data_IF_163549446418
#
_entry.id   IF_163549446418
#
_cell.length_a   1.000
_cell.length_b   1.000
_cell.length_c   1.000
_cell.angle_alpha   90.00
_cell.angle_beta   90.00
_cell.angle_gamma   90.00
#
_symmetry.space_group_name_H-M   'P 1'
#
loop_
_entity.id
_entity.type
_entity.pdbx_description
1 polymer ?
#
# COMPACT_ATOMS: atom_id res chain seq x y z
N UNK A 1 -21.77 3.03 -7.01
CA UNK A 1 -20.53 2.88 -7.78
C UNK A 1 -19.39 1.81 -6.92
N UNK A 2 -19.16 0.47 -8.03
CA UNK A 2 -18.03 0.14 -8.49
C UNK A 2 -17.05 0.57 -8.88
N UNK A 3 -15.47 0.67 -8.15
CA UNK A 3 -14.47 1.46 -8.41
C UNK A 3 -13.20 0.64 -8.85
N UNK A 4 -13.15 -0.51 -9.14
CA UNK A 4 -12.45 -1.62 -10.10
C UNK A 4 -11.80 -2.01 -9.47
N UNK A 5 -10.54 -2.98 -9.96
CA UNK A 5 -9.63 -4.06 -9.40
C UNK A 5 -8.73 -3.73 -8.16
N UNK A 6 -8.78 -4.28 -7.24
CA UNK A 6 -8.03 -4.39 -5.82
C UNK A 6 -6.31 -4.69 -6.46
N UNK A 7 -5.38 -4.66 -5.47
CA UNK A 7 -3.89 -4.20 -4.98
C UNK A 7 -3.22 -5.66 -5.39
N UNK A 8 -4.45 -6.75 -4.89
CA UNK A 8 -4.15 -7.98 -5.51
C UNK A 8 -4.09 -9.28 -6.58
N UNK A 9 -4.71 -8.49 -7.62
CA UNK A 9 -5.51 -9.35 -8.79
C UNK A 9 -6.82 -10.21 -8.58
N UNK A 10 -7.38 -9.70 -6.89
CA UNK A 10 -8.59 -9.50 -6.35
C UNK A 10 -9.23 -8.34 -6.80
N UNK A 11 -10.32 -8.82 -8.03
CA UNK A 11 -11.72 -7.52 -7.87
C UNK A 11 -11.56 -6.83 -6.70
N UNK A 12 -11.73 -5.40 -6.18
CA UNK A 12 -12.28 -5.06 -5.43
C UNK A 12 -13.93 -5.08 -5.78
N UNK A 13 -14.03 -5.75 -4.70
CA UNK A 13 -15.57 -6.07 -5.26
C UNK A 13 -16.36 -4.84 -4.46
N UNK A 14 -15.82 -4.45 -3.76
CA UNK A 14 -16.40 -3.13 -2.42
C UNK A 14 -17.04 -2.19 -3.26
N UNK A 15 -17.91 -1.83 -2.93
CA UNK A 15 -19.02 -0.40 -3.17
C UNK A 15 -18.47 0.44 -2.33
N UNK A 16 -18.81 1.79 -2.38
CA UNK A 16 -18.46 2.67 -1.10
C UNK A 16 -18.94 2.63 0.11
N UNK A 17 -20.71 1.42 -0.07
CA UNK A 17 -21.09 1.61 1.54
C UNK A 17 -20.63 0.01 1.74
N UNK A 18 -19.75 -0.74 1.07
CA UNK A 18 -18.71 -1.64 1.65
C UNK A 18 -17.78 -1.41 2.14
N UNK A 19 -17.13 -0.57 1.70
CA UNK A 19 -16.16 -0.18 2.14
C UNK A 19 -15.87 1.17 3.49
N UNK A 20 -17.10 1.44 3.21
CA UNK A 20 -17.99 2.38 3.91
C UNK A 20 -18.13 1.34 5.84
N UNK A 21 -18.47 0.43 5.56
CA UNK A 21 -19.12 -0.77 6.52
C UNK A 21 -17.64 -1.54 6.85
N UNK A 22 -16.40 -1.84 6.21
CA UNK A 22 -15.16 -2.37 6.63
C UNK A 22 -14.65 -1.32 7.44
N UNK A 23 -15.02 -0.33 7.50
CA UNK A 23 -14.35 1.16 8.54
C UNK A 23 -14.81 0.60 9.93
N UNK A 24 -16.67 0.50 9.48
CA UNK A 24 -17.22 0.46 10.65
C UNK A 24 -17.40 -0.56 11.28
N UNK A 25 -17.50 -1.76 10.93
CA UNK A 25 -17.85 -2.87 11.34
C UNK A 25 -16.92 -3.99 11.29
N UNK A 26 -15.57 -3.81 10.44
CA UNK A 26 -15.02 -4.57 10.69
C UNK A 26 -13.45 -4.56 11.85
N UNK A 27 -13.08 -5.96 12.30
CA UNK A 27 -12.32 -5.83 13.21
C UNK A 27 -10.86 -5.35 12.43
N UNK A 28 -10.82 -6.29 11.53
CA UNK A 28 -9.38 -5.76 10.42
C UNK A 28 -9.57 -4.73 9.27
N UNK A 29 -9.64 -3.71 9.76
CA UNK A 29 -9.31 -2.40 8.56
C UNK A 29 -8.36 -2.52 7.51
N UNK A 30 -7.02 -3.80 7.76
CA UNK A 30 -6.27 -3.82 6.68
C UNK A 30 -6.64 -3.62 4.93
N UNK A 31 -7.78 -4.31 4.86
CA UNK A 31 -8.31 -3.99 3.24
C UNK A 31 -9.04 -2.68 3.21
N UNK A 32 -9.86 -2.50 4.17
CA UNK A 32 -10.60 -0.81 3.86
C UNK A 32 -9.13 0.32 3.54
N UNK A 33 -8.06 0.13 4.77
CA UNK A 33 -6.83 1.10 4.75
C UNK A 33 -6.37 0.92 3.35
N UNK A 34 -6.01 -0.26 2.79
CA UNK A 34 -5.51 -0.68 1.55
C UNK A 34 -6.20 -0.06 0.34
N UNK A 35 -7.42 -0.54 0.44
CA UNK A 35 -8.35 0.18 -0.47
C UNK A 35 -8.49 1.46 -0.45
N UNK A 36 -8.60 2.55 0.24
CA UNK A 36 -8.52 3.55 0.63
C UNK A 36 -7.34 4.30 0.34
N UNK A 37 -6.09 3.89 0.21
CA UNK A 37 -4.78 4.17 -0.61
C UNK A 37 -4.99 4.44 -1.98
N UNK A 38 -5.72 3.20 -2.64
CA UNK A 38 -6.38 2.83 -4.05
C UNK A 38 -6.93 4.44 -4.02
N UNK A 39 -8.69 4.66 -3.86
CA UNK A 39 -8.30 5.69 -4.06
C UNK A 39 -8.26 7.33 -3.69
N UNK A 40 -7.49 7.07 -2.85
CA UNK A 40 -6.36 8.34 -2.88
C UNK A 40 -5.76 8.50 -4.33
N UNK A 41 -4.86 7.49 -4.53
CA UNK A 41 -4.42 7.50 -6.22
C UNK A 41 -5.11 7.89 -7.40
N UNK A 42 -6.84 7.41 -7.38
CA UNK A 42 -7.54 7.61 -7.89
C UNK A 42 -7.84 9.20 -8.02
N UNK A 43 -8.31 9.88 -7.32
CA UNK A 43 -8.27 11.36 -6.87
C UNK A 43 -7.17 11.72 -7.62
N UNK A 44 -5.61 11.64 -6.95
CA UNK A 44 -4.66 12.46 -7.59
C UNK A 44 -4.77 12.09 -9.28
N UNK A 45 -4.97 11.17 -9.78
CA UNK A 45 -4.90 10.89 -11.29
C UNK A 45 -6.39 11.66 -11.88
N UNK A 46 -7.45 11.95 -10.67
CA UNK A 46 -8.36 12.65 -11.64
C UNK A 46 -8.17 14.17 -10.70
N UNK A 47 -6.51 14.61 -10.92
CA UNK A 47 -6.45 15.99 -10.20
C UNK A 47 -7.12 16.28 -9.29
N UNK A 48 -7.00 15.91 -7.95
CA UNK A 48 -7.95 16.20 -6.66
C UNK A 48 -7.13 16.12 -5.62
N UNK A 49 -6.09 16.29 -6.05
CA UNK A 49 -5.17 16.29 -4.54
C UNK A 49 -5.08 16.54 -3.38
N UNK A 50 -5.89 17.99 -3.52
CA UNK A 50 -5.89 18.14 -1.77
C UNK A 50 -7.32 17.20 -1.40
N UNK A 51 -8.26 16.41 -1.89
CA UNK A 51 -8.92 15.79 -1.37
C UNK A 51 -8.10 14.27 -1.27
N UNK A 52 -6.87 13.57 -2.07
CA UNK A 52 -6.31 12.78 -1.48
C UNK A 52 -5.42 13.08 -0.91
N UNK A 53 -5.00 14.35 -0.13
CA UNK A 53 -4.28 14.23 0.72
C UNK A 53 -5.05 14.16 2.36
N UNK A 54 -6.28 15.03 2.23
CA UNK A 54 -7.09 15.19 3.13
C UNK A 54 -7.73 13.30 3.84
N UNK A 55 -7.45 12.70 2.62
CA UNK A 55 -8.17 10.68 2.99
C UNK A 55 -6.85 10.40 3.93
N UNK A 56 -5.56 10.62 2.96
CA UNK A 56 -4.29 10.40 3.61
C UNK A 56 -4.11 10.63 5.11
N UNK A 57 -4.30 11.86 5.60
CA UNK A 57 -4.11 12.38 6.56
C UNK A 57 -5.74 11.90 7.61
N UNK A 58 -6.94 11.72 7.53
CA UNK A 58 -7.36 11.00 8.09
C UNK A 58 -7.13 9.62 8.26
N UNK A 59 -6.75 8.51 7.49
CA UNK A 59 -5.92 7.40 8.33
C UNK A 59 -4.86 7.93 9.05
N UNK A 60 -3.94 8.83 8.64
CA UNK A 60 -2.45 9.14 9.50
C UNK A 60 -2.23 10.01 10.44
N UNK A 61 -3.47 10.64 10.27
CA UNK A 61 -3.73 11.96 11.57
C UNK A 61 -4.48 12.05 12.26
N UNK A 62 -4.87 11.03 13.69
CA UNK A 62 -4.96 11.75 14.52
C UNK A 62 -4.11 11.81 15.42
N UNK A 63 -3.92 13.16 16.32
CA UNK A 63 -2.98 13.91 16.54
C UNK A 63 -1.35 13.06 17.72
N UNK A 64 -0.27 12.82 16.58
CA UNK A 64 0.62 12.58 17.13
C UNK A 64 1.02 14.00 16.90
N UNK A 65 1.63 14.80 18.06
CA UNK A 65 1.97 16.44 17.96
C UNK A 65 3.12 16.45 17.02
N UNK A 66 3.18 17.41 16.19
CA UNK A 66 4.23 17.50 14.95
C UNK A 66 5.84 17.51 15.78
N UNK A 67 5.51 17.47 17.20
CA UNK A 67 7.20 17.45 17.79
C UNK A 67 7.39 15.90 17.49
N UNK A 68 6.47 14.81 17.51
CA UNK A 68 6.46 13.14 17.85
C UNK A 68 7.67 13.19 16.23
N UNK A 69 7.26 13.71 15.07
CA UNK A 69 8.19 13.50 14.17
C UNK A 69 9.67 13.98 13.95
N UNK A 70 10.03 14.91 14.52
CA UNK A 70 11.26 15.14 14.91
C UNK A 70 12.39 14.05 15.30
N UNK A 71 12.22 13.42 16.75
CA UNK A 71 12.71 12.69 16.94
C UNK A 71 13.43 11.21 15.71
N UNK A 72 12.78 11.18 14.93
CA UNK A 72 12.64 10.37 13.85
C UNK A 72 13.43 10.60 12.92
N UNK A 73 13.87 11.86 12.47
CA UNK A 73 14.68 12.18 11.77
C UNK A 73 16.66 12.87 12.53
N UNK A 74 16.75 12.44 13.46
CA UNK A 74 17.93 12.89 14.35
C UNK A 74 18.70 11.34 14.39
N UNK A 75 19.07 11.22 13.20
CA UNK A 75 20.86 10.71 13.20
C UNK A 75 21.01 9.88 12.01
N UNK A 76 21.67 11.04 11.29
CA UNK A 76 22.67 10.59 9.97
C UNK A 76 21.17 9.69 8.78
N UNK A 77 19.90 10.11 8.85
CA UNK A 77 19.15 9.63 8.13
C UNK A 77 18.80 10.92 6.84
N UNK A 78 19.38 10.88 5.46
CA UNK A 78 19.14 11.91 4.56
C UNK A 78 17.16 12.53 4.76
N UNK A 79 17.64 13.57 3.99
CA UNK A 79 16.22 14.68 4.32
C UNK A 79 14.98 13.78 3.14
N UNK A 80 13.44 13.93 3.75
CA UNK A 80 12.77 13.64 3.03
C UNK A 80 13.15 13.74 1.78
N UNK A 81 13.59 15.23 1.41
CA UNK A 81 14.00 15.52 0.30
C UNK A 81 15.34 14.77 -0.95
N UNK A 82 15.95 14.61 -0.14
CA UNK A 82 16.93 13.65 -0.24
C UNK A 82 16.55 12.60 -0.66
N UNK A 83 16.07 11.52 -0.07
CA UNK A 83 15.08 10.27 0.20
C UNK A 83 14.18 10.49 -1.27
N UNK A 84 13.26 11.30 -1.39
CA UNK A 84 12.79 11.05 -2.84
C UNK A 84 13.96 11.32 -4.23
N UNK A 85 14.51 12.70 -3.98
CA UNK A 85 15.54 12.99 -4.89
C UNK A 85 16.41 11.48 -5.63
N UNK A 86 17.12 10.63 -4.01
CA UNK A 86 17.45 9.35 -4.57
C UNK A 86 16.78 8.25 -5.66
N UNK A 87 15.26 7.91 -4.44
CA UNK A 87 14.53 6.94 -5.87
C UNK A 87 14.15 7.66 -6.31
N UNK A 88 13.89 8.79 -6.89
CA UNK A 88 13.58 9.24 -8.76
C UNK A 88 14.84 9.26 -9.29
N UNK A 89 15.94 9.35 -8.90
CA UNK A 89 16.80 8.67 -9.55
C UNK A 89 17.21 7.04 -9.72
N UNK A 90 16.84 6.76 -8.44
CA UNK A 90 17.07 5.57 -8.95
C UNK A 90 16.14 4.51 -9.76
N UNK A 91 14.91 5.28 -9.93
CA UNK A 91 14.01 4.81 -10.50
C UNK A 91 14.29 5.13 -12.04
N UNK A 92 14.83 6.24 -12.42
CA UNK A 92 15.29 6.94 -13.96
C UNK A 92 16.32 5.86 -14.35
N UNK A 93 17.14 5.66 -13.76
CA UNK A 93 18.51 4.87 -14.10
C UNK A 93 17.89 2.90 -14.28
N UNK A 94 17.21 3.05 -13.34
CA UNK A 94 16.51 1.37 -14.01
C UNK A 94 15.66 1.35 -15.44
N UNK A 95 15.02 2.48 -15.46
CA UNK A 95 14.11 2.40 -17.07
C UNK A 95 15.81 2.72 -17.78
N UNK A 96 16.47 3.45 -17.92
CA UNK A 96 17.72 3.35 -18.64
C UNK A 96 18.54 2.10 -18.64
N UNK A 97 18.36 0.97 -18.18
CA UNK A 97 19.04 0.06 -17.65
C UNK A 97 18.55 -1.27 -19.43
N UNK A 98 19.54 -1.40 -20.18
CA UNK A 98 19.42 -2.58 -21.08
C UNK A 98 19.91 -4.09 -21.00
N UNK A 99 20.63 -4.28 -20.02
CA UNK A 99 21.42 -5.98 -19.30
C UNK A 99 19.79 -6.81 -19.49
N UNK A 100 18.18 -6.27 -18.87
CA UNK A 100 17.09 -6.86 -19.07
C UNK A 100 17.04 -7.44 -20.55
N UNK A 101 16.84 -6.79 -21.48
CA UNK A 101 16.52 -6.92 -22.91
C UNK A 101 17.63 -7.35 -23.46
N UNK A 102 19.29 -7.60 -23.56
CA UNK A 102 20.37 -8.51 -24.02
C UNK A 102 20.13 -9.57 -23.73
N UNK A 103 19.55 -10.17 -21.86
CA UNK A 103 19.45 -11.14 -21.29
C UNK A 103 17.88 -12.02 -21.93
N UNK A 104 17.28 -10.97 -21.75
CA UNK A 104 15.82 -12.13 -21.83
C UNK A 104 15.46 -11.92 -23.95
N UNK A 105 15.56 -11.23 -24.48
CA UNK A 105 15.11 -10.65 -25.55
C UNK A 105 16.25 -11.36 -26.53
N UNK A 106 17.57 -11.64 -26.51
CA UNK A 106 18.49 -11.99 -27.32
C UNK A 106 18.96 -10.61 -28.35
N UNK A 107 18.59 -9.73 -27.59
CA UNK A 107 19.25 -8.12 -28.73
C UNK A 107 20.82 -7.69 -28.10
N UNK A 108 21.39 -7.68 -29.65
CA UNK A 108 22.69 -6.97 -29.29
C UNK A 108 22.55 -5.24 -28.85
N UNK A 109 23.37 -4.79 -27.84
CA UNK A 109 23.34 -3.19 -28.26
C UNK A 109 23.71 -2.60 -29.52
N UNK A 110 22.99 -1.58 -30.40
CA UNK A 110 23.85 -1.29 -31.41
C UNK A 110 25.03 -0.37 -30.69
N UNK A 111 25.96 -0.50 -31.65
CA UNK A 111 27.14 0.57 -31.99
C UNK A 111 26.66 1.96 -31.83
N UNK A 112 25.75 2.21 -32.75
CA UNK A 112 25.36 3.46 -32.97
C UNK A 112 23.78 3.47 -32.39
N UNK A 113 23.16 3.81 -31.49
CA UNK A 113 21.50 4.15 -30.79
C UNK A 113 20.99 4.76 -32.39
N UNK A 114 21.10 5.70 -33.07
CA UNK A 114 20.77 6.32 -34.26
C UNK A 114 19.94 5.43 -35.00
N UNK A 115 20.71 4.72 -35.07
CA UNK A 115 19.63 2.70 -35.93
C UNK A 115 18.30 3.00 -36.03
N UNK A 116 17.58 3.60 -34.58
CA UNK A 116 16.12 3.96 -34.30
C UNK A 116 15.30 4.72 -35.40
N UNK A 117 16.40 5.27 -36.34
CA UNK A 117 15.44 6.43 -37.37
C UNK A 117 15.15 5.58 -38.72
N UNK A 118 15.95 4.18 -38.63
CA UNK A 118 15.75 3.08 -40.34
C UNK A 118 14.97 2.26 -39.89
N UNK A 119 15.09 1.74 -37.91
CA UNK A 119 14.60 0.26 -37.72
C UNK A 119 13.38 0.90 -37.12
N UNK A 120 12.28 -0.20 -38.05
CA UNK A 120 10.87 -0.43 -37.34
C UNK A 120 10.57 -1.68 -36.24
N UNK A 121 11.74 -2.17 -35.85
CA UNK A 121 12.06 -3.48 -34.79
C UNK A 121 11.50 -2.87 -33.31
N UNK A 122 10.29 -3.23 -32.80
CA UNK A 122 10.35 -2.19 -31.64
C UNK A 122 11.19 -2.87 -30.34
N UNK A 123 12.17 -3.60 -30.30
CA UNK A 123 12.99 -4.43 -29.30
C UNK A 123 14.05 -3.23 -30.02
N UNK A 124 14.60 -3.09 -30.78
CA UNK A 124 15.74 -1.83 -31.32
C UNK A 124 15.56 -0.55 -30.82
N UNK A 125 13.92 0.03 -31.03
CA UNK A 125 13.97 0.86 -30.64
C UNK A 125 13.87 1.01 -29.74
N UNK A 126 13.09 0.23 -28.84
CA UNK A 126 13.26 0.32 -26.93
C UNK A 126 14.50 0.35 -26.56
N UNK A 127 15.77 -0.64 -27.14
CA UNK A 127 16.98 -0.35 -26.30
C UNK A 127 17.89 1.24 -27.04
N UNK A 128 17.51 1.83 -28.71
CA UNK A 128 17.62 3.07 -28.52
C UNK A 128 17.04 4.08 -27.94
N UNK A 129 16.45 3.85 -27.33
CA UNK A 129 15.82 5.03 -26.69
C UNK A 129 15.81 4.78 -25.29
N UNK A 130 16.42 3.72 -24.61
CA UNK A 130 17.43 3.41 -23.46
C UNK A 130 18.50 4.36 -23.72
N UNK A 131 19.29 4.12 -24.51
CA UNK A 131 20.67 4.23 -24.72
C UNK A 131 20.75 5.54 -24.95
N UNK A 132 20.29 6.25 -25.58
CA UNK A 132 19.77 7.65 -25.69
C UNK A 132 19.54 8.25 -24.50
N UNK A 133 18.50 7.90 -23.71
CA UNK A 133 18.34 8.06 -22.21
C UNK A 133 19.59 8.22 -21.11
N UNK A 134 20.34 7.11 -21.45
CA UNK A 134 21.53 6.93 -20.34
C UNK A 134 21.92 7.81 -20.23
N UNK A 135 22.78 8.21 -18.56
CA UNK A 135 23.40 8.63 -18.47
C UNK A 135 24.60 9.33 -19.18
N UNK A 136 25.56 10.18 -18.93
CA UNK A 136 26.67 10.35 -19.73
C UNK A 136 27.79 10.49 -18.63
N UNK A 137 27.52 11.18 -17.23
CA UNK A 137 28.64 10.96 -16.34
C UNK A 137 27.49 10.49 -14.93
N UNK A 138 28.06 10.05 -13.84
CA UNK A 138 27.47 9.50 -12.94
C UNK A 138 26.36 10.99 -12.35
N UNK A 139 25.39 10.26 -12.08
CA UNK A 139 24.56 11.63 -11.79
C UNK A 139 23.81 12.77 -12.50
N UNK A 140 24.32 12.93 -13.60
CA UNK A 140 23.97 13.49 -14.91
C UNK A 140 22.96 13.05 -15.69
N UNK A 141 22.02 13.92 -15.84
CA UNK A 141 20.98 13.36 -16.83
C UNK A 141 21.60 13.75 -18.46
N UNK A 142 21.33 13.38 -19.35
CA UNK A 142 21.83 13.30 -21.16
C UNK A 142 21.75 14.78 -21.48
N UNK A 143 22.08 15.45 -22.11
CA UNK A 143 21.94 16.71 -22.94
C UNK A 143 20.25 16.54 -23.59
N UNK A 144 19.70 17.73 -23.38
CA UNK A 144 18.17 18.03 -23.79
C UNK A 144 18.05 17.86 -25.16
N UNK A 145 18.91 17.73 -26.07
CA UNK A 145 18.96 17.28 -27.20
C UNK A 145 18.89 15.83 -27.54
N UNK A 146 19.63 14.99 -26.87
CA UNK A 146 19.70 13.80 -26.51
C UNK A 146 18.38 13.24 -26.20
N UNK A 147 18.04 13.72 -24.93
CA UNK A 147 16.80 13.22 -24.67
C UNK A 147 15.56 13.37 -25.25
N UNK A 148 15.69 14.88 -25.98
CA UNK A 148 14.14 14.46 -26.85
C UNK A 148 14.36 13.60 -28.44
N UNK A 149 15.93 13.27 -28.83
CA UNK A 149 15.78 12.28 -29.54
C UNK A 149 15.53 10.85 -28.92
N UNK A 150 16.03 10.59 -27.44
CA UNK A 150 15.30 9.65 -26.85
C UNK A 150 13.96 9.39 -26.86
N UNK A 151 12.87 10.61 -26.58
CA UNK A 151 11.53 10.66 -26.58
C UNK A 151 11.75 10.41 -27.74
N UNK A 152 12.02 10.96 -29.02
CA UNK A 152 11.59 10.37 -30.59
C UNK A 152 11.22 8.67 -30.91
N UNK A 153 12.84 8.42 -30.32
CA UNK A 153 12.90 6.61 -30.58
C UNK A 153 11.76 6.13 -29.99
N UNK A 154 11.42 6.73 -28.37
CA UNK A 154 10.51 6.28 -27.40
C UNK A 154 8.56 6.28 -28.49
N UNK A 155 8.48 7.34 -28.90
CA UNK A 155 7.23 7.45 -29.37
C UNK A 155 7.38 7.03 -30.94
N UNK A 156 8.17 6.35 -31.45
CA UNK A 156 8.46 5.62 -32.84
C UNK A 156 7.96 4.15 -32.58
N UNK A 157 8.06 4.05 -30.77
CA UNK A 157 7.65 2.21 -31.11
C UNK A 157 6.31 2.51 -30.05
N UNK A 158 5.70 3.52 -29.45
CA UNK A 158 4.73 3.74 -29.08
C UNK A 158 3.21 4.20 -30.06
N UNK A 159 3.59 4.48 -31.26
CA UNK A 159 3.21 4.56 -32.27
C UNK A 159 2.66 3.44 -33.20
N UNK A 160 3.43 1.86 -32.98
CA UNK A 160 3.13 0.68 -33.40
C UNK A 160 1.86 0.43 -32.65
N UNK A 161 1.07 -0.59 -33.03
CA UNK A 161 0.02 -1.32 -32.46
C UNK A 161 0.58 -1.68 -31.16
N UNK A 162 -0.57 -1.68 -29.98
CA UNK A 162 -0.16 -2.30 -28.80
C UNK A 162 -1.43 -2.75 -28.32
N UNK A 163 -0.77 -4.22 -27.71
CA UNK A 163 -2.08 -5.09 -27.15
C UNK A 163 -1.94 -4.94 -25.24
N UNK A 164 -3.45 -4.55 -25.01
CA UNK A 164 -3.66 -4.67 -23.79
C UNK A 164 -3.15 -5.90 -22.84
N UNK A 165 -3.41 -5.86 -21.17
CA UNK A 165 -3.45 -6.92 -20.68
C UNK A 165 -4.81 -7.91 -20.14
N UNK A 166 -4.96 -8.59 -20.77
CA UNK A 166 -6.33 -9.58 -20.45
C UNK A 166 -6.22 -10.07 -19.07
N UNK A 167 -7.51 -9.81 -18.86
CA UNK A 167 -7.82 -10.18 -17.62
C UNK A 167 -7.43 -11.62 -16.82
N UNK A 168 -6.81 -12.16 -15.96
CA UNK A 168 -6.37 -13.27 -15.58
C UNK A 168 -5.68 -14.09 -16.02
N UNK A 169 -4.95 -13.84 -16.73
CA UNK A 169 -3.19 -14.34 -17.73
C UNK A 169 -2.37 -14.09 -17.03
N UNK A 170 -1.14 -15.16 -16.18
CA UNK A 170 -0.46 -15.22 -15.63
C UNK A 170 0.77 -14.94 -16.76
N UNK A 171 0.75 -13.54 -17.32
CA UNK A 171 1.85 -12.75 -18.15
C UNK A 171 3.43 -13.30 -17.83
N UNK A 172 3.79 -13.25 -16.92
CA UNK A 172 4.80 -13.26 -16.70
C UNK A 172 5.91 -14.01 -17.41
N UNK A 173 5.43 -14.83 -17.54
CA UNK A 173 5.84 -16.63 -18.28
C UNK A 173 5.57 -16.41 -20.05
N UNK A 174 5.27 -15.78 -20.29
CA UNK A 174 4.50 -15.80 -21.78
C UNK A 174 5.26 -14.64 -22.65
N UNK A 175 5.34 -15.59 -24.11
CA UNK A 175 6.53 -14.38 -25.00
C UNK A 175 5.73 -13.42 -25.37
N UNK A 176 4.42 -13.62 -25.26
CA UNK A 176 3.77 -11.82 -25.79
C UNK A 176 3.88 -11.16 -24.67
N UNK A 177 4.06 -11.45 -23.20
CA UNK A 177 4.75 -10.57 -22.44
C UNK A 177 6.28 -9.81 -22.44
N UNK A 178 6.86 -10.23 -22.72
CA UNK A 178 8.09 -10.12 -23.15
C UNK A 178 8.51 -8.87 -24.13
N UNK A 179 7.14 -9.14 -25.29
CA UNK A 179 7.03 -7.90 -26.69
C UNK A 179 6.38 -6.85 -26.31
N UNK A 180 5.75 -6.59 -25.03
CA UNK A 180 4.67 -5.68 -24.95
C UNK A 180 5.61 -4.05 -24.93
N UNK A 181 4.91 -3.10 -25.41
CA UNK A 181 6.08 -1.81 -25.48
C UNK A 181 6.64 -1.63 -24.17
N UNK A 182 5.54 -1.81 -23.21
CA UNK A 182 5.75 -1.12 -21.66
C UNK A 182 6.87 -2.30 -20.92
N UNK A 183 7.18 -3.03 -21.49
CA UNK A 183 8.31 -3.75 -21.11
C UNK A 183 9.69 -3.77 -21.63
N UNK A 184 9.65 -3.71 -23.04
CA UNK A 184 10.36 -3.21 -24.12
C UNK A 184 11.08 -1.66 -23.50
N UNK A 185 10.27 -1.03 -23.35
CA UNK A 185 10.29 0.65 -22.91
C UNK A 185 9.80 0.71 -21.63
N UNK A 186 10.15 0.64 -20.20
CA UNK A 186 9.41 1.53 -19.35
C UNK A 186 8.72 2.51 -19.83
N UNK A 187 7.75 2.69 -19.63
CA UNK A 187 6.36 4.27 -19.84
C UNK A 187 6.98 5.56 -18.78
N UNK A 188 7.65 5.13 -17.83
CA UNK A 188 7.94 6.14 -16.83
C UNK A 188 9.10 6.94 -17.58
N UNK A 189 10.01 6.06 -18.26
CA UNK A 189 10.72 6.61 -19.00
C UNK A 189 10.39 7.90 -19.48
N UNK A 190 9.47 7.34 -20.32
CA UNK A 190 9.07 8.07 -21.77
C UNK A 190 8.38 9.54 -21.17
N UNK A 191 7.27 9.27 -20.24
CA UNK A 191 6.70 10.53 -19.82
C UNK A 191 7.64 11.08 -19.13
N UNK A 192 9.04 10.58 -18.38
CA UNK A 192 10.12 11.64 -17.82
C UNK A 192 11.04 12.58 -18.64
N UNK A 193 11.32 11.72 -19.78
CA UNK A 193 11.92 12.38 -21.07
C UNK A 193 11.21 13.28 -21.59
N UNK A 194 9.28 13.09 -21.77
CA UNK A 194 9.02 13.73 -22.47
C UNK A 194 8.38 15.32 -20.97
N UNK A 195 8.45 15.24 -20.06
CA UNK A 195 8.46 16.26 -19.02
C UNK A 195 9.88 17.02 -19.28
N UNK A 196 10.97 16.54 -18.91
CA UNK A 196 12.28 16.92 -19.17
C UNK A 196 12.25 18.34 -20.00
N UNK A 197 12.06 17.34 -21.04
CA UNK A 197 12.10 18.05 -22.41
C UNK A 197 11.01 19.07 -22.94
N UNK A 198 9.88 19.66 -21.95
CA UNK A 198 8.88 20.45 -21.92
C UNK A 198 7.62 19.88 -22.49
N UNK A 199 7.44 18.44 -22.78
CA UNK A 199 6.33 18.34 -23.66
C UNK A 199 5.31 17.40 -23.41
N UNK A 200 4.82 18.34 -22.19
CA UNK A 200 3.91 18.19 -21.18
C UNK A 200 2.56 17.32 -21.79
N UNK A 201 1.97 17.68 -22.89
CA UNK A 201 1.15 17.39 -23.39
C UNK A 201 1.30 15.68 -23.79
N UNK A 202 2.35 15.54 -24.73
CA UNK A 202 2.69 14.53 -25.13
C UNK A 202 3.10 13.19 -23.43
N UNK A 203 3.43 13.71 -22.62
CA UNK A 203 3.37 12.78 -21.07
C UNK A 203 2.14 12.48 -20.45
N UNK A 204 1.39 12.96 -20.78
CA UNK A 204 -0.07 13.19 -20.65
C UNK A 204 -0.88 12.38 -21.67
N UNK A 205 -0.30 12.16 -23.34
CA UNK A 205 -0.95 11.39 -23.97
C UNK A 205 -0.27 10.03 -23.33
N UNK A 206 1.14 9.70 -22.70
CA UNK A 206 1.83 8.29 -22.75
C UNK A 206 0.77 8.29 -21.42
N UNK A 207 0.68 8.63 -20.59
CA UNK A 207 -0.05 8.56 -19.37
C UNK A 207 -1.35 7.50 -19.49
N UNK A 208 -2.10 8.52 -20.41
CA UNK A 208 -3.45 8.18 -20.50
C UNK A 208 -3.35 6.51 -21.43
N UNK A 209 -2.60 6.51 -22.19
CA UNK A 209 -2.29 5.39 -22.91
C UNK A 209 -2.18 4.42 -21.75
N UNK A 210 -0.85 4.49 -21.00
CA UNK A 210 -0.95 3.41 -19.99
C UNK A 210 -2.03 3.01 -18.82
N UNK A 211 -2.72 4.59 -18.71
CA UNK A 211 -3.77 3.67 -17.95
C UNK A 211 -4.75 2.84 -18.78
N UNK A 212 -5.08 3.29 -19.92
CA UNK A 212 -6.18 2.84 -20.74
C UNK A 212 -5.75 0.59 -21.24
N UNK A 213 -4.38 0.85 -21.42
CA UNK A 213 -3.97 -0.38 -21.67
C UNK A 213 -3.33 -1.37 -20.46
N UNK A 214 -3.02 -0.52 -19.10
CA UNK A 214 -2.34 -1.33 -18.46
C UNK A 214 -3.06 -1.39 -17.21
N UNK A 215 -3.59 -0.28 -16.72
CA UNK A 215 -4.80 0.08 -15.33
C UNK A 215 -3.76 -0.01 -14.40
N UNK A 216 -2.18 -0.20 -14.32
CA UNK A 216 -1.44 0.06 -13.22
C UNK A 216 -1.66 -1.42 -12.38
N UNK A 217 -1.21 -2.25 -12.62
CA UNK A 217 -0.76 -4.21 -12.04
C UNK A 217 0.05 -4.13 -11.65
N UNK A 218 0.46 -4.91 -10.45
CA UNK A 218 1.63 -5.22 -9.87
C UNK A 218 2.69 -6.10 -10.81
N UNK A 219 2.71 -6.23 -11.92
CA UNK A 219 3.51 -7.01 -12.80
C UNK A 219 4.52 -6.07 -13.24
N UNK A 220 4.49 -5.20 -13.78
CA UNK A 220 4.82 -4.42 -14.66
C UNK A 220 6.03 -3.36 -14.34
N UNK A 221 6.44 -3.14 -13.14
CA UNK A 221 7.49 -2.53 -13.00
C UNK A 221 6.89 -0.73 -13.21
N UNK A 222 5.36 -0.81 -12.72
CA UNK A 222 5.04 0.17 -13.66
C UNK A 222 3.61 0.59 -13.01
N UNK A 223 4.07 -0.03 -11.49
CA UNK A 223 3.03 0.45 -9.98
C UNK A 223 2.67 2.24 -10.38
N UNK A 224 1.65 2.61 -10.11
CA UNK A 224 0.85 3.75 -10.52
C UNK A 224 2.33 4.75 -9.23
N UNK A 225 2.39 4.21 -8.35
CA UNK A 225 3.58 4.97 -7.28
C UNK A 225 4.77 5.18 -7.75
N UNK A 226 5.12 4.26 -8.66
CA UNK A 226 6.15 4.80 -9.67
C UNK A 226 6.38 5.59 -10.93
N UNK A 227 5.11 5.94 -10.99
CA UNK A 227 4.78 7.09 -11.81
C UNK A 227 4.52 8.63 -11.02
N UNK A 228 4.04 8.10 -10.00
CA UNK A 228 3.49 9.74 -9.03
C UNK A 228 4.89 9.59 -8.63
N UNK A 229 6.14 8.88 -8.70
CA UNK A 229 7.25 9.25 -8.36
C UNK A 229 8.18 10.53 -9.54
N UNK A 230 7.48 10.31 -10.71
CA UNK A 230 8.27 11.32 -11.61
C UNK A 230 8.31 12.89 -11.88
N UNK A 231 9.82 13.12 -11.33
CA UNK A 231 9.79 14.83 -11.64
C UNK A 231 8.95 15.60 -12.14
N UNK A 232 8.28 16.55 -11.76
CA UNK A 232 7.20 17.02 -12.60
C UNK A 232 6.14 16.55 -13.13
N UNK A 233 5.69 15.09 -12.46
CA UNK A 233 4.47 14.70 -12.99
C UNK A 233 3.14 15.59 -12.37
N UNK A 234 3.13 15.96 -11.26
CA UNK A 234 1.85 16.61 -10.96
C UNK A 234 1.52 18.09 -12.20
N UNK A 235 2.47 18.59 -13.00
CA UNK A 235 1.83 19.54 -14.20
C UNK A 235 1.60 19.01 -15.20
N UNK A 236 1.04 17.49 -15.15
CA UNK A 236 1.16 16.65 -16.24
C UNK A 236 -0.47 16.14 -16.14
N UNK A 237 -0.87 16.11 -14.83
CA UNK A 237 -2.14 15.30 -14.28
C UNK A 237 -3.11 16.30 -14.34
N UNK A 238 -2.92 17.70 -14.38
CA UNK A 238 -4.27 18.40 -15.08
C UNK A 238 -4.70 18.39 -16.27
N UNK A 239 -3.27 18.07 -17.25
CA UNK A 239 -4.02 17.80 -18.95
C UNK A 239 -4.43 16.52 -18.84
N UNK A 240 -4.41 15.56 -17.99
CA UNK A 240 -4.64 13.88 -18.06
C UNK A 240 -6.36 14.32 -17.99
N UNK A 241 -6.55 14.72 -16.84
CA UNK A 241 -7.77 15.32 -16.30
C UNK A 241 -9.14 15.67 -17.01
N UNK A 242 -8.34 17.14 -17.91
CA UNK A 242 -9.03 17.38 -18.54
C UNK A 242 -9.28 16.47 -19.95
N UNK A 243 -9.48 15.30 -20.55
CA UNK A 243 -9.94 14.24 -21.43
C UNK A 243 -10.95 13.31 -20.32
N UNK A 244 -11.15 13.60 -19.06
CA UNK A 244 -11.97 13.07 -18.43
C UNK A 244 -11.62 11.56 -18.58
N UNK A 245 -13.07 10.67 -18.87
CA UNK A 245 -13.04 9.46 -19.01
C UNK A 245 -12.13 8.39 -20.20
N UNK A 246 -12.61 9.66 -21.21
CA UNK A 246 -11.44 9.08 -21.83
C UNK A 246 -9.87 9.08 -22.09
N UNK A 247 -9.25 9.80 -21.32
CA UNK A 247 -8.27 9.98 -21.21
C UNK A 247 -7.80 8.98 -19.90
N UNK A 248 -8.74 8.90 -18.71
CA UNK A 248 -8.76 8.45 -17.73
C UNK A 248 -9.16 7.09 -17.72
N UNK A 249 -9.52 6.01 -17.29
CA UNK A 249 -10.37 5.07 -16.83
C UNK A 249 -11.05 5.24 -15.96
N UNK A 250 -10.39 5.50 -14.97
CA UNK A 250 -10.04 6.05 -13.76
C UNK A 250 -10.76 6.73 -13.13
N UNK A 251 -10.75 7.92 -13.98
CA UNK A 251 -11.31 9.50 -13.70
C UNK A 251 -12.45 9.25 -12.60
N UNK A 252 -12.97 10.18 -11.76
CA UNK A 252 -13.82 10.22 -11.20
C UNK A 252 -14.18 11.89 -11.38
N UNK A 253 -15.99 12.10 -11.30
CA UNK A 253 -16.08 13.38 -11.36
C UNK A 253 -15.98 14.31 -9.99
N UNK A 254 -16.53 15.18 -9.72
CA UNK A 254 -16.11 16.23 -8.41
C UNK A 254 -17.16 16.17 -7.43
N UNK A 255 -18.03 15.80 -7.92
CA UNK A 255 -19.34 15.29 -6.89
C UNK A 255 -19.18 13.92 -6.20
N UNK A 256 -18.34 13.14 -7.08
CA UNK A 256 -18.34 11.71 -6.70
C UNK A 256 -17.04 11.59 -5.85
N UNK A 257 -16.20 12.51 -5.83
CA UNK A 257 -14.71 12.46 -5.35
C UNK A 257 -15.04 13.23 -3.74
N UNK A 258 -16.07 13.99 -4.09
CA UNK A 258 -16.73 14.79 -2.91
C UNK A 258 -17.20 13.77 -1.59
N UNK A 259 -18.14 12.83 -2.46
CA UNK A 259 -18.92 12.06 -1.70
C UNK A 259 -18.01 10.90 -0.88
N UNK A 260 -17.43 10.78 -1.87
CA UNK A 260 -16.57 9.41 -1.59
C UNK A 260 -15.20 9.63 -0.38
N UNK A 261 -14.84 11.01 -0.57
CA UNK A 261 -13.90 11.16 0.77
C UNK A 261 -14.78 11.92 1.82
N UNK A 262 -15.45 12.74 1.79
CA UNK A 262 -16.47 12.94 2.84
C UNK A 262 -17.37 11.30 3.48
N UNK A 263 -17.51 10.66 2.79
CA UNK A 263 -17.84 8.99 3.51
C UNK A 263 -16.82 8.31 4.09
N UNK A 264 -15.95 8.12 3.78
CA UNK A 264 -14.29 7.42 4.05
C UNK A 264 -13.95 8.56 5.28
N UNK A 265 -13.65 9.75 5.73
CA UNK A 265 -13.47 10.57 6.28
C UNK A 265 -14.69 10.63 7.64
N UNK A 266 -15.77 10.30 7.08
CA UNK A 266 -17.06 10.25 7.85
C UNK A 266 -17.00 8.86 8.72
N UNK A 267 -16.52 7.89 8.05
CA UNK A 267 -16.63 6.58 8.55
C UNK A 267 -15.40 5.83 9.75
N UNK A 268 -14.21 6.59 9.18
CA UNK A 268 -13.11 7.03 10.01
C UNK A 268 -13.30 7.38 11.35
N UNK A 269 -13.90 8.54 10.94
CA UNK A 269 -14.06 9.53 11.79
C UNK A 269 -14.85 9.12 12.95
N UNK A 270 -16.13 8.76 12.58
CA UNK A 270 -17.15 7.85 13.41
C UNK A 270 -16.67 6.79 14.13
N UNK A 271 -15.57 5.77 13.73
CA UNK A 271 -15.11 4.27 14.22
C UNK A 271 -13.75 5.02 15.22
N UNK A 272 -13.33 6.14 15.21
CA UNK A 272 -12.52 6.75 15.88
C UNK A 272 -12.91 7.50 17.39
N UNK A 273 -14.45 7.61 17.17
CA UNK A 273 -15.10 8.63 18.24
C UNK A 273 -15.84 7.70 18.96
N UNK A 274 -16.41 6.44 18.12
CA UNK A 274 -17.40 5.49 19.13
C UNK A 274 -17.09 4.12 18.73
N UNK A 275 -16.10 4.25 18.24
CA UNK A 275 -15.16 2.40 18.07
C UNK A 275 -16.00 1.59 17.07
N UNK A 276 -15.38 0.55 17.09
CA UNK A 276 -16.82 -0.32 15.95
C UNK A 276 -18.04 -0.29 16.31
N UNK A 277 -18.61 -0.47 15.21
CA UNK A 277 -20.26 -0.97 14.92
C UNK A 277 -20.04 -1.95 15.33
N UNK A 278 -20.53 -2.78 16.18
CA UNK A 278 -21.08 -4.56 16.89
C UNK A 278 -22.09 -4.89 15.72
N UNK A 279 -22.69 -6.18 15.34
CA UNK A 279 -23.62 -6.78 14.99
C UNK A 279 -24.42 -7.09 15.98
N UNK A 280 -23.36 -7.23 17.05
CA UNK A 280 -24.47 -7.90 18.73
C UNK A 280 -24.14 -6.02 19.50
N UNK A 281 -25.00 -6.63 20.46
CA UNK A 281 -24.98 -5.47 21.58
C UNK A 281 -23.59 -6.28 22.52
N UNK A 282 -22.91 -4.98 22.34
CA UNK A 282 -21.34 -5.28 23.21
C UNK A 282 -22.06 -5.89 24.74
N UNK A 283 -22.17 -6.99 25.19
CA UNK A 283 -21.70 -6.84 26.64
C UNK A 283 -21.16 -6.89 27.18
N UNK A 284 -21.72 -5.79 27.87
CA UNK A 284 -20.50 -4.88 28.70
C UNK A 284 -19.01 -5.76 29.54
N UNK A 285 -18.49 -6.51 28.98
CA UNK A 285 -17.46 -8.38 29.52
C UNK A 285 -16.91 -6.78 29.59
N UNK A 286 -16.03 -6.72 31.21
CA UNK A 286 -14.58 -6.32 31.85
C UNK A 286 -13.82 -7.09 31.19
N UNK A 287 -12.06 -6.36 31.24
CA UNK A 287 -11.49 -6.79 30.51
C UNK A 287 -10.74 -7.90 31.15
N UNK A 288 -11.20 -8.74 32.36
CA UNK A 288 -10.67 -9.80 32.28
C UNK A 288 -11.74 -10.95 31.86
N UNK A 289 -13.31 -10.69 31.65
CA UNK A 289 -13.72 -11.52 30.97
C UNK A 289 -13.53 -11.77 29.47
N UNK A 290 -13.06 -10.60 29.09
CA UNK A 290 -12.43 -10.47 27.66
C UNK A 290 -11.25 -11.59 27.06
N UNK A 291 -10.23 -11.30 27.96
CA UNK A 291 -9.13 -11.97 28.19
C UNK A 291 -9.50 -13.48 28.44
N UNK A 292 -9.86 -13.56 29.88
CA UNK A 292 -10.19 -15.02 29.74
C UNK A 292 -11.11 -16.16 28.50
N UNK A 293 -11.97 -15.23 28.42
CA UNK A 293 -12.43 -15.63 26.72
C UNK A 293 -11.68 -16.07 25.71
N UNK A 294 -10.99 -15.27 25.16
CA UNK A 294 -10.12 -15.06 24.47
C UNK A 294 -8.97 -16.36 24.94
N UNK A 295 -8.74 -16.40 25.90
CA UNK A 295 -7.58 -17.83 26.31
C UNK A 295 -8.45 -18.98 26.34
N UNK A 296 -9.66 -19.10 27.00
CA UNK A 296 -9.93 -20.71 27.07
C UNK A 296 -10.94 -20.44 25.90
N UNK A 297 -11.60 -19.86 25.02
CA UNK A 297 -11.51 -20.16 23.40
C UNK A 297 -10.24 -20.77 22.70
N UNK A 298 -9.27 -19.39 22.83
CA UNK A 298 -8.16 -20.18 21.86
C UNK A 298 -7.51 -21.78 22.37
N UNK A 299 -7.31 -21.89 23.90
CA UNK A 299 -7.30 -23.28 24.33
C UNK A 299 -7.77 -24.46 23.82
N UNK A 300 -9.27 -23.61 23.18
CA UNK A 300 -10.30 -24.97 23.34
C UNK A 300 -10.48 -25.25 21.10
N UNK A 301 -10.16 -24.35 20.52
CA UNK A 301 -10.04 -24.39 19.37
C UNK A 301 -8.35 -24.75 19.13
N UNK A 302 -7.18 -23.85 20.18
CA UNK A 302 -6.15 -25.00 19.36
C UNK A 302 -4.91 -25.53 20.45
N UNK A 303 -5.54 -26.24 21.64
CA UNK A 303 -4.67 -26.79 22.32
C UNK A 303 -3.39 -27.63 22.24
N UNK A 304 -3.34 -28.43 21.22
CA UNK A 304 -2.29 -29.23 20.60
C UNK A 304 -1.12 -27.84 20.27
N UNK A 305 -1.34 -26.63 19.85
CA UNK A 305 -0.44 -26.10 19.60
C UNK A 305 0.40 -25.71 20.90
N UNK A 306 -0.44 -24.62 22.05
CA UNK A 306 -0.15 -24.68 23.44
C UNK A 306 0.45 -25.71 23.84
N UNK A 307 -0.18 -27.02 24.00
CA UNK A 307 0.77 -28.06 24.47
C UNK A 307 2.35 -28.22 24.05
N UNK A 308 2.40 -28.09 22.41
CA UNK A 308 3.74 -28.31 22.01
C UNK A 308 4.56 -26.88 22.30
N UNK A 309 4.10 -25.52 22.87
CA UNK A 309 4.48 -24.80 23.71
C UNK A 309 4.64 -24.65 25.22
N UNK A 310 4.84 -25.66 25.55
CA UNK A 310 4.74 -26.05 27.14
C UNK A 310 3.83 -25.41 28.23
N UNK A 311 2.05 -25.20 27.41
CA UNK A 311 1.25 -24.52 28.35
C UNK A 311 0.36 -25.75 28.75
N UNK A 312 0.26 -25.78 29.94
CA UNK A 312 -1.23 -26.92 30.60
C UNK A 312 -2.12 -26.76 30.72
N UNK A 313 -2.86 -25.19 30.67
CA UNK A 313 -4.14 -24.83 30.98
C UNK A 313 -3.78 -23.32 29.80
N UNK A 314 -5.34 -23.18 29.62
CA UNK A 314 -6.02 -21.72 28.97
C UNK A 314 -5.69 -20.15 29.84
N UNK A 315 -5.19 -21.21 31.36
CA UNK A 315 -4.83 -19.38 31.79
C UNK A 315 -3.11 -18.87 31.60
N UNK A 316 -2.41 -20.09 30.70
CA UNK A 316 -0.86 -19.74 30.51
C UNK A 316 -0.84 -19.17 29.65
N UNK A 317 -1.88 -18.83 28.69
CA UNK A 317 -1.88 -17.69 27.67
C UNK A 317 -1.65 -16.81 28.18
N UNK A 318 -2.36 -16.45 29.08
CA UNK A 318 -2.26 -14.68 29.50
C UNK A 318 -0.96 -14.50 30.19
N UNK A 319 -0.35 -13.11 29.98
CA UNK A 319 0.69 -12.77 30.67
C UNK A 319 0.58 -12.41 31.99
N UNK A 320 1.01 -12.22 33.26
CA UNK A 320 1.03 -11.95 34.34
C UNK A 320 0.82 -10.51 34.07
N UNK A 321 -0.14 -9.73 34.62
CA UNK A 321 -0.79 -8.36 34.91
C UNK A 321 0.63 -7.76 35.19
N UNK A 322 1.18 -6.63 34.29
CA UNK A 322 1.69 -5.68 34.87
C UNK A 322 1.39 -4.52 35.71
N UNK A 323 2.82 -4.13 36.69
CA UNK A 323 2.97 -3.90 37.84
C UNK A 323 2.51 -1.89 37.57
N UNK A 324 2.28 -1.42 38.24
CA UNK A 324 2.16 0.06 37.94
C UNK A 324 3.56 0.93 37.75
N UNK A 325 4.57 0.48 38.79
CA UNK A 325 6.31 0.17 38.21
C UNK A 325 6.50 0.21 36.64
N UNK A 326 6.20 -1.23 36.50
CA UNK A 326 6.60 -1.00 34.99
C UNK A 326 5.55 -0.21 33.96
N UNK A 327 4.29 0.12 34.27
CA UNK A 327 4.12 1.04 33.46
C UNK A 327 4.55 2.64 33.53
N UNK A 328 5.44 3.02 34.51
CA UNK A 328 5.44 3.98 34.59
C UNK A 328 6.88 4.53 34.15
N UNK A 329 7.79 3.68 34.50
CA UNK A 329 8.84 2.99 33.19
C UNK A 329 9.16 2.93 32.40
N UNK A 330 8.29 2.50 31.65
CA UNK A 330 7.82 2.40 29.90
C UNK A 330 7.18 4.02 29.70
N UNK A 331 6.62 4.35 30.41
CA UNK A 331 6.08 5.69 30.10
C UNK A 331 6.93 7.13 30.11
N UNK A 332 7.81 6.80 31.29
CA UNK A 332 9.37 7.53 31.00
C UNK A 332 10.02 7.34 30.09
N UNK A 333 10.26 6.54 29.61
CA UNK A 333 11.21 6.51 28.30
C UNK A 333 10.86 6.58 27.01
N UNK A 334 9.31 6.32 26.95
CA UNK A 334 8.58 6.53 25.77
C UNK A 334 7.05 7.51 25.31
N UNK A 335 7.08 8.09 26.87
CA UNK A 335 5.58 9.17 26.74
C UNK A 335 4.34 7.99 27.09
N UNK A 336 2.87 8.75 27.29
CA UNK A 336 1.93 8.60 27.62
C UNK A 336 1.84 7.23 26.96
N UNK A 337 1.31 6.00 27.62
CA UNK A 337 0.70 4.91 27.17
C UNK A 337 -1.09 5.34 26.96
N UNK A 338 -1.45 4.32 25.55
CA UNK A 338 -3.25 4.52 25.59
C UNK A 338 -3.80 4.09 26.83
N UNK A 339 -4.70 4.70 27.09
CA UNK A 339 -5.84 4.72 28.33
C UNK A 339 -6.16 3.43 28.34
N UNK A 340 -6.79 2.80 27.34
CA UNK A 340 -7.15 1.60 27.27
C UNK A 340 -6.22 0.43 27.04
N UNK A 341 -4.63 0.72 26.23
CA UNK A 341 -3.86 -0.47 26.57
C UNK A 341 -3.61 -0.56 27.70
N UNK A 342 -3.65 0.71 29.17
CA UNK A 342 -3.28 1.29 30.28
C UNK A 342 -4.22 -0.50 31.19
N UNK A 343 -5.31 0.18 30.57
CA UNK A 343 -6.86 -0.95 31.31
C UNK A 343 -6.20 -2.14 31.17
N UNK A 344 -5.70 -2.70 30.11
CA UNK A 344 -5.86 -4.14 29.58
C UNK A 344 -4.31 -4.73 30.41
N UNK A 345 -3.36 -4.34 30.46
CA UNK A 345 -1.90 -4.73 30.88
C UNK A 345 -2.31 -4.67 32.48
N UNK A 346 -3.03 -4.02 33.47
CA UNK A 346 -3.23 -4.09 34.48
C UNK A 346 -3.88 -5.51 34.75
N UNK A 347 -4.83 -6.06 33.71
CA UNK A 347 -5.36 -7.26 33.77
C UNK A 347 -4.29 -8.68 33.36
N UNK A 348 -3.76 -7.82 32.15
CA UNK A 348 -3.31 -8.94 32.01
C UNK A 348 -1.93 -8.56 30.90
N UNK A 349 -0.78 -8.69 30.93
CA UNK A 349 0.31 -8.00 30.19
C UNK A 349 0.67 -8.34 28.53
N UNK A 350 -0.42 -8.70 27.71
CA UNK A 350 -0.84 -9.23 26.63
C UNK A 350 -1.47 -10.54 26.96
N UNK A 351 -1.12 -11.79 25.57
CA UNK A 351 -1.49 -12.98 25.88
C UNK A 351 -0.65 -13.41 24.64
N UNK A 352 -0.72 -15.02 24.44
CA UNK A 352 0.20 -15.42 23.64
C UNK A 352 -0.37 -16.29 22.23
N UNK A 353 -0.07 -16.31 21.32
CA UNK A 353 -0.97 -16.68 20.31
C UNK A 353 -0.43 -18.05 19.53
N UNK A 354 -0.58 -18.76 19.07
CA UNK A 354 -0.07 -19.80 17.95
C UNK A 354 0.43 -18.94 17.02
N UNK A 355 1.76 -19.71 16.08
CA UNK A 355 2.01 -19.27 15.54
C UNK A 355 1.48 -18.42 13.66
N UNK A 356 -0.20 -19.68 13.36
CA UNK A 356 -0.79 -19.48 12.62
C UNK A 356 -2.12 -18.87 13.46
N UNK A 357 -2.21 -19.04 14.58
CA UNK A 357 -3.19 -18.86 15.43
C UNK A 357 -3.15 -17.58 16.24
N UNK A 358 -4.33 -16.55 16.02
CA UNK A 358 -4.15 -15.37 16.50
C UNK A 358 -2.55 -14.49 16.42
N UNK A 359 -2.10 -14.61 15.35
CA UNK A 359 -1.09 -14.27 14.73
C UNK A 359 0.64 -14.24 15.56
N UNK A 360 0.51 -14.99 16.47
CA UNK A 360 1.55 -15.29 17.43
C UNK A 360 1.41 -14.73 18.85
N UNK A 361 0.55 -13.95 18.88
CA UNK A 361 0.07 -13.23 20.05
C UNK A 361 0.36 -11.76 20.21
N UNK A 362 -0.37 -10.58 21.48
CA UNK A 362 0.10 -10.09 21.44
C UNK A 362 0.61 -9.31 22.51
N UNK A 363 1.96 -8.91 22.73
CA UNK A 363 3.17 -8.50 23.56
C UNK A 363 2.53 -7.49 24.60
N UNK A 364 2.50 -7.30 25.96
CA UNK A 364 2.57 -6.20 26.64
C UNK A 364 3.67 -5.41 26.63
N UNK A 365 3.64 -4.31 27.82
CA UNK A 365 4.60 -3.13 28.23
C UNK A 365 6.29 -3.89 27.71
N UNK A 366 6.54 -5.03 27.70
CA UNK A 366 7.59 -6.10 27.96
C UNK A 366 8.50 -5.85 25.65
N UNK A 367 7.55 -5.63 25.08
CA UNK A 367 8.33 -5.26 23.81
C UNK A 367 8.55 -4.14 23.49
N UNK A 368 7.98 -3.16 24.20
CA UNK A 368 7.93 -1.59 24.13
C UNK A 368 9.66 -1.48 24.05
N UNK A 369 10.65 -0.96 23.18
CA UNK A 369 11.93 -0.53 24.07
C UNK A 369 11.91 0.90 22.12
N UNK A 370 12.66 1.85 23.33
CA UNK A 370 13.16 2.82 22.68
C UNK A 370 13.52 2.61 20.70
N UNK A 371 14.10 1.69 20.55
CA UNK A 371 14.56 0.48 19.63
C UNK A 371 13.31 0.30 18.81
N UNK A 372 11.81 0.16 19.19
CA UNK A 372 11.31 -0.75 17.83
C UNK A 372 10.35 0.78 17.91
N UNK A 373 10.40 2.08 18.27
CA UNK A 373 9.56 3.49 17.08
C UNK A 373 10.23 3.46 15.74
N UNK A 374 11.70 2.89 15.34
CA UNK A 374 11.61 3.07 14.07
C UNK A 374 10.57 1.95 12.95
N UNK A 375 10.11 2.98 12.40
CA UNK A 375 8.72 2.06 11.19
C UNK A 375 8.20 1.00 10.69
N UNK A 376 8.98 -0.13 11.79
CA UNK A 376 8.87 -1.35 10.68
C UNK A 376 8.10 -2.21 11.67
N UNK A 377 7.18 -1.93 12.51
CA UNK A 377 6.33 -2.75 13.62
C UNK A 377 4.90 -2.75 13.18
N UNK A 378 4.49 -3.36 11.97
CA UNK A 378 3.27 -3.65 11.69
C UNK A 378 1.83 -3.23 13.08
N UNK A 379 2.19 -4.05 13.78
CA UNK A 379 1.65 -3.82 15.16
C UNK A 379 0.95 -2.69 15.90
N UNK A 380 2.50 -2.07 15.88
CA UNK A 380 2.03 -0.31 16.35
C UNK A 380 1.42 0.32 15.60
N UNK A 381 1.73 0.24 14.54
CA UNK A 381 0.74 1.03 13.42
C UNK A 381 -0.24 0.89 13.24
N UNK A 382 -0.92 -0.59 13.39
CA UNK A 382 -1.95 -0.95 13.21
C UNK A 382 -2.80 -0.19 14.69
N UNK A 383 -2.20 -0.07 16.17
CA UNK A 383 -2.89 0.63 17.16
C UNK A 383 -2.76 1.87 16.92
N UNK A 384 -2.11 2.35 16.62
CA UNK A 384 -1.79 3.92 16.29
C UNK A 384 -2.78 4.26 15.19
N UNK A 385 -3.78 3.46 14.23
CA UNK A 385 -4.73 4.37 13.45
C UNK A 385 -5.43 4.44 14.11
N UNK A 386 -6.75 3.27 14.96
CA UNK A 386 -7.25 3.13 15.73
C UNK A 386 -8.03 3.26 16.82
N UNK A 387 -6.31 3.64 17.83
CA UNK A 387 -6.90 4.09 19.63
C UNK A 387 -7.87 2.92 20.40
N UNK A 388 -7.68 1.64 19.88
CA UNK A 388 -8.46 0.52 20.55
C UNK A 388 -8.21 -0.37 20.79
N UNK A 389 -6.81 -1.07 21.42
CA UNK A 389 -6.36 -2.41 21.88
C UNK A 389 -7.74 -3.51 22.67
N UNK A 390 -9.02 -2.71 23.11
CA UNK A 390 -9.72 -3.19 23.16
C UNK A 390 -10.53 -4.05 21.96
N UNK A 391 -11.06 -3.41 20.99
CA UNK A 391 -11.31 -3.91 19.61
C UNK A 391 -11.17 -4.79 19.32
N UNK A 392 -9.23 -5.10 19.34
CA UNK A 392 -8.29 -6.00 18.68
C UNK A 392 -9.29 -7.67 19.14
N UNK A 393 -8.64 -7.44 20.88
CA UNK A 393 -9.15 -8.32 22.02
C UNK A 393 -10.60 -9.20 21.62
N UNK A 394 -11.29 -8.29 21.53
CA UNK A 394 -12.50 -8.45 20.91
C UNK A 394 -13.15 -9.39 19.56
N UNK A 395 -11.92 -8.82 18.55
CA UNK A 395 -11.85 -9.19 17.25
C UNK A 395 -11.63 -10.89 17.50
N UNK A 396 -10.37 -10.73 18.36
CA UNK A 396 -9.55 -12.21 18.53
C UNK A 396 -10.69 -13.22 19.08
N UNK A 397 -11.79 -12.72 20.54
CA UNK A 397 -12.60 -13.68 20.92
C UNK A 397 -14.00 -14.14 19.85
N UNK A 398 -14.08 -13.04 19.26
CA UNK A 398 -15.40 -13.24 18.14
C UNK A 398 -15.16 -14.34 16.94
N UNK A 399 -13.57 -14.02 16.67
CA UNK A 399 -13.51 -15.11 15.69
C UNK A 399 -13.11 -16.48 16.30
N UNK A 400 -12.48 -16.75 17.69
CA UNK A 400 -12.89 -17.93 18.13
C UNK A 400 -14.22 -18.78 18.55
N UNK A 401 -14.84 -17.60 18.37
CA UNK A 401 -15.84 -17.98 19.26
C UNK A 401 -17.29 -18.71 17.88
N UNK A 402 -16.76 -17.78 16.73
CA UNK A 402 -17.21 -18.19 15.19
C UNK A 402 -16.83 -19.71 15.27
N UNK A 403 -15.27 -19.69 15.31
CA UNK A 403 -14.86 -21.17 15.13
C UNK A 403 -15.53 -22.03 16.00
N UNK A 404 -15.50 -22.04 17.12
CA UNK A 404 -16.45 -22.99 17.97
C UNK A 404 -18.13 -23.01 17.79
N UNK A 405 -18.47 -22.32 17.14
CA UNK A 405 -19.63 -22.87 16.77
C UNK A 405 -20.12 -23.23 15.43
N UNK A 406 -19.32 -22.87 14.63
CA UNK A 406 -18.62 -23.91 13.28
C UNK A 406 -18.82 -24.95 13.73
N UNK A 407 -17.61 -25.54 14.44
CA UNK A 407 -17.44 -26.83 15.18
C UNK A 407 -18.85 -27.44 15.63
N UNK A 408 -19.40 -26.89 16.69
CA UNK A 408 -20.69 -27.36 17.02
C UNK A 408 -21.99 -27.46 15.75
N UNK A 409 -21.87 -27.48 14.88
CA UNK A 409 -22.64 -27.61 13.60
C UNK A 409 -22.35 -29.19 12.83
N UNK A 410 -21.63 -29.54 13.42
CA UNK A 410 -21.92 -31.24 12.77
C UNK A 410 -22.59 -32.37 13.87
N UNK A 411 -23.42 -33.17 13.25
CA UNK A 411 -24.28 -33.86 13.98
C UNK A 411 -25.42 -33.15 14.20
N UNK A 412 -26.61 -33.28 13.30
CA UNK A 412 -28.17 -33.40 13.98
C UNK A 412 -29.35 -33.06 12.54
N UNK A 413 -29.16 -33.98 11.40
CA UNK A 413 -29.93 -34.60 11.04
C UNK A 413 -30.10 -35.06 9.71
N UNK A 414 -29.98 -36.55 9.54
CA UNK A 414 -30.86 -36.93 8.51
C UNK A 414 -32.32 -37.24 8.97
#
# INVERSE_FOLDING_TARGET
MSWFNGVRGYRSHQTLPELVNSYLKSSDTYIAVTETFYLAHVLILSNYIGKAHELIMALYCRPLNEEQYEPLLKEGVSTPEECLAKEQWGQYRESCRTGWMVEHLSVAKPKDPHIWRETDDPVMLAMCSRLLAKEDNQGEYPSWERMREALAAAMKLYAQPQAPVEEGVDYSSTQVWKSRHSFLLYRRLAIELAIRVGELKVASEILSMALRLDGFGRSSGASLQDFLFVPGIYNVLPLLAEGGKDNNPFFIEEEDANTLVWAIIGAVNWRARRGRQWSLPPREAGWKELLERLADGAWRVNSWEYKRLGFDRAADILFPPATEAEIEAVEKDIGELPADFKKMIRVSNGFRGGWQFLDGGMTGIQSITAKHMTAENCAWSQLQIWNSVRDLIVDHVEYIEGIIKADGREDGDD
#
